data_IF_636118892887
#
_entry.id   IF_636118892887
#
_cell.length_a   1.000
_cell.length_b   1.000
_cell.length_c   1.000
_cell.angle_alpha   90.00
_cell.angle_beta   90.00
_cell.angle_gamma   90.00
#
_symmetry.space_group_name_H-M   'P 1'
#
loop_
_entity.id
_entity.type
_entity.pdbx_description
1 polymer ?
#
# COMPACT_ATOMS: atom_id res chain seq x y z
N UNK A 1 -14.82 -7.75 -9.25
CA UNK A 1 -13.71 -7.27 -9.90
C UNK A 1 -12.50 -7.92 -8.91
N UNK A 2 -12.71 -9.47 -8.95
CA UNK A 2 -12.02 -10.39 -7.87
C UNK A 2 -10.99 -11.04 -8.19
N UNK A 3 -10.64 -10.71 -9.83
CA UNK A 3 -9.34 -11.44 -10.05
C UNK A 3 -8.22 -10.78 -10.00
N UNK A 4 -6.90 -11.87 -9.52
CA UNK A 4 -5.94 -11.56 -9.44
C UNK A 4 -5.30 -11.49 -10.42
N UNK A 5 -4.57 -10.04 -10.66
CA UNK A 5 -3.89 -9.73 -12.08
C UNK A 5 -2.25 -9.76 -11.96
N UNK A 6 -1.83 -9.60 -10.96
CA UNK A 6 -0.45 -9.76 -10.81
C UNK A 6 0.14 -10.09 -9.24
N UNK A 7 1.03 -10.70 -9.11
CA UNK A 7 1.34 -11.01 -7.53
C UNK A 7 3.19 -10.26 -7.54
N UNK A 8 3.69 -9.97 -6.19
CA UNK A 8 4.89 -10.15 -6.00
C UNK A 8 5.26 -10.79 -4.98
N UNK A 9 6.33 -11.56 -4.75
CA UNK A 9 6.82 -12.18 -3.61
C UNK A 9 8.30 -12.35 -3.14
N UNK A 10 8.75 -11.06 -2.16
CA UNK A 10 10.08 -11.38 -1.61
C UNK A 10 10.41 -12.61 -0.92
N UNK A 11 9.67 -13.23 -0.70
CA UNK A 11 10.41 -14.39 -0.18
C UNK A 11 11.28 -15.39 -1.31
N UNK A 12 11.26 -15.09 -2.40
CA UNK A 12 11.38 -16.39 -3.71
C UNK A 12 12.94 -15.93 -4.12
N UNK A 13 13.57 -17.03 -4.99
CA UNK A 13 15.35 -16.95 -4.72
C UNK A 13 15.20 -15.78 -5.61
N UNK A 14 14.16 -15.19 -6.49
CA UNK A 14 14.17 -13.75 -7.72
C UNK A 14 13.06 -13.50 -7.59
N UNK A 15 12.83 -12.47 -6.95
CA UNK A 15 11.95 -12.11 -6.82
C UNK A 15 11.22 -10.89 -8.10
N UNK A 16 10.54 -11.29 -8.70
CA UNK A 16 10.02 -10.60 -9.65
C UNK A 16 8.17 -10.19 -9.61
N UNK A 17 7.65 -9.37 -10.06
CA UNK A 17 6.12 -8.96 -10.48
C UNK A 17 5.67 -9.99 -11.56
N UNK A 18 5.07 -11.38 -10.76
CA UNK A 18 4.47 -11.60 -12.05
C UNK A 18 2.78 -11.52 -12.48
N UNK A 19 2.75 -11.97 -13.84
CA UNK A 19 1.25 -11.72 -14.40
C UNK A 19 0.35 -13.41 -13.59
N UNK A 20 -0.96 -12.88 -12.74
CA UNK A 20 -1.50 -13.99 -12.55
C UNK A 20 -2.97 -13.73 -13.46
N UNK A 21 -3.11 -13.09 -14.89
CA UNK A 21 -4.35 -13.57 -15.33
C UNK A 21 -3.63 -13.16 -16.97
N UNK A 22 -4.19 -13.86 -17.88
CA UNK A 22 -3.46 -14.14 -19.05
C UNK A 22 -3.36 -12.87 -20.10
N UNK A 23 -4.33 -11.93 -20.17
CA UNK A 23 -4.62 -10.27 -20.26
C UNK A 23 -2.94 -9.61 -20.01
N UNK A 24 -3.02 -9.71 -18.45
CA UNK A 24 -1.35 -8.92 -18.32
C UNK A 24 -0.47 -9.73 -18.97
N UNK A 25 -0.12 -10.73 -19.81
CA UNK A 25 0.94 -11.31 -20.51
C UNK A 25 1.33 -10.31 -21.28
N UNK A 26 0.43 -9.52 -21.95
CA UNK A 26 0.48 -8.64 -23.08
C UNK A 26 0.91 -7.40 -22.73
N UNK A 27 0.85 -6.76 -21.35
CA UNK A 27 1.34 -5.76 -20.94
C UNK A 27 2.95 -5.59 -21.69
N UNK A 28 3.53 -6.15 -21.78
CA UNK A 28 5.25 -5.91 -22.30
C UNK A 28 5.08 -5.59 -23.51
N UNK A 29 4.15 -5.66 -24.63
CA UNK A 29 4.26 -5.04 -26.12
C UNK A 29 3.41 -3.86 -25.95
N UNK A 30 2.48 -3.76 -25.29
CA UNK A 30 2.11 -1.87 -25.11
C UNK A 30 2.62 -1.11 -24.25
N UNK A 31 3.82 -1.55 -23.38
CA UNK A 31 4.12 -0.84 -22.05
C UNK A 31 5.73 -1.66 -21.94
N UNK A 32 6.35 -1.49 -23.09
CA UNK A 32 7.77 -2.21 -22.47
C UNK A 32 8.77 -1.90 -21.42
N UNK A 33 9.05 -2.93 -21.04
CA UNK A 33 9.99 -2.28 -19.61
C UNK A 33 8.83 -2.19 -18.22
N UNK A 34 7.77 -2.66 -18.19
CA UNK A 34 6.35 -2.60 -17.34
C UNK A 34 6.84 -3.68 -16.12
N UNK A 35 7.20 -4.54 -16.28
CA UNK A 35 7.58 -5.61 -15.56
C UNK A 35 8.84 -5.73 -14.56
N UNK A 36 9.59 -5.04 -15.07
CA UNK A 36 11.17 -4.55 -14.70
C UNK A 36 11.02 -3.57 -14.23
N UNK A 37 10.10 -2.38 -14.02
CA UNK A 37 9.78 -1.24 -13.33
C UNK A 37 8.96 -1.02 -12.36
N UNK A 38 8.31 -2.15 -12.08
CA UNK A 38 7.49 -2.79 -11.25
C UNK A 38 7.92 -3.69 -10.11
N UNK A 39 8.69 -4.83 -10.50
CA UNK A 39 9.67 -5.49 -9.98
C UNK A 39 10.77 -4.75 -9.00
N UNK A 40 11.26 -3.56 -9.74
CA UNK A 40 12.10 -2.56 -8.95
C UNK A 40 11.31 -1.56 -8.04
N UNK A 41 10.01 -1.33 -7.91
CA UNK A 41 9.07 -0.47 -7.30
C UNK A 41 9.04 -1.58 -6.07
N UNK A 42 8.28 -2.91 -6.36
CA UNK A 42 8.20 -3.79 -5.46
C UNK A 42 9.02 -4.17 -4.23
N UNK A 43 10.66 -4.50 -4.93
CA UNK A 43 11.57 -4.60 -3.93
C UNK A 43 12.12 -3.34 -3.24
N UNK A 44 11.98 -2.39 -3.83
CA UNK A 44 12.03 -0.93 -2.98
C UNK A 44 11.21 -0.88 -2.17
N UNK A 45 9.92 -1.14 -2.19
CA UNK A 45 8.74 -0.78 -1.24
C UNK A 45 9.30 -1.83 0.27
N UNK A 46 10.19 -3.39 -0.46
CA UNK A 46 10.31 -4.10 0.83
C UNK A 46 10.45 -3.56 2.02
N UNK A 47 11.87 -2.88 2.09
CA UNK A 47 12.70 -2.23 3.27
C UNK A 47 11.70 -1.55 3.91
N UNK A 48 10.76 -0.46 3.51
CA UNK A 48 10.19 -0.09 4.66
C UNK A 48 8.90 -0.38 5.04
N UNK A 49 8.38 -1.81 4.50
CA UNK A 49 7.77 -2.35 5.32
C UNK A 49 8.28 -2.93 6.59
N UNK A 50 9.90 -3.36 6.65
CA UNK A 50 10.30 -4.27 7.79
C UNK A 50 10.53 -2.84 8.61
N UNK A 51 11.10 -1.21 7.96
CA UNK A 51 10.85 -0.79 8.91
C UNK A 51 10.00 -0.17 9.36
N UNK A 52 9.02 -0.09 9.12
CA UNK A 52 7.24 -0.22 9.80
C UNK A 52 7.05 -1.14 10.71
N UNK A 53 7.40 -2.04 10.57
CA UNK A 53 7.29 -3.37 11.52
C UNK A 53 7.75 -2.95 13.20
N UNK A 54 9.61 -2.75 13.03
CA UNK A 54 9.64 -2.21 13.74
C UNK A 54 9.35 -1.10 14.47
N UNK A 55 8.78 0.00 14.21
CA UNK A 55 8.32 0.99 14.55
C UNK A 55 6.97 0.79 15.26
N UNK A 56 6.16 0.08 14.47
CA UNK A 56 4.83 -0.16 15.47
C UNK A 56 4.96 -1.53 16.71
N UNK A 57 5.73 -2.52 16.39
CA UNK A 57 6.44 -3.13 17.86
C UNK A 57 6.96 -2.18 18.88
N UNK A 58 7.57 -0.69 18.44
CA UNK A 58 7.71 0.02 19.36
C UNK A 58 6.73 0.71 19.73
N UNK A 59 5.48 1.19 19.15
CA UNK A 59 4.43 2.13 19.74
C UNK A 59 3.40 1.39 20.13
N UNK A 60 3.37 -0.15 20.35
CA UNK A 60 2.73 -1.40 20.92
C UNK A 60 3.29 -1.58 22.31
N UNK A 61 4.71 -1.26 22.26
CA UNK A 61 5.60 -1.71 23.75
C UNK A 61 5.30 -3.17 23.54
N UNK A 62 5.30 -3.75 22.34
CA UNK A 62 5.57 -5.61 22.24
C UNK A 62 7.23 -5.78 22.10
N UNK A 63 7.52 -7.00 22.91
CA UNK A 63 8.68 -7.66 23.67
C UNK A 63 8.98 -8.42 21.97
N UNK A 64 10.72 -8.20 21.95
CA UNK A 64 11.60 -8.76 21.04
C UNK A 64 11.37 -10.59 20.85
N UNK A 65 11.09 -10.93 19.74
CA UNK A 65 10.64 -11.91 19.10
C UNK A 65 9.28 -12.56 18.99
N UNK A 66 8.27 -11.79 18.99
CA UNK A 66 7.01 -11.72 18.35
C UNK A 66 6.93 -11.84 17.23
N UNK A 67 6.05 -12.96 16.18
CA UNK A 67 5.81 -12.32 14.92
C UNK A 67 4.61 -11.81 14.39
N UNK A 68 4.96 -10.07 13.89
CA UNK A 68 3.78 -9.39 13.90
C UNK A 68 3.02 -9.55 11.97
N UNK A 69 2.29 -8.99 12.15
CA UNK A 69 2.30 -8.35 10.18
C UNK A 69 1.61 -6.77 10.36
N UNK A 70 2.25 -6.71 9.45
CA UNK A 70 1.63 -5.38 8.78
C UNK A 70 1.04 -5.44 7.07
N UNK A 71 0.17 -5.35 6.96
CA UNK A 71 -0.50 -4.93 6.20
C UNK A 71 -1.01 -3.48 5.29
N UNK A 72 -0.96 -3.33 3.85
CA UNK A 72 -1.37 -2.46 3.29
C UNK A 72 -2.35 -2.47 2.03
N UNK A 73 -3.40 -1.96 1.84
CA UNK A 73 -4.62 -2.22 1.28
C UNK A 73 -4.70 -0.83 0.42
N UNK A 74 -4.76 -0.46 -0.45
CA UNK A 74 -5.27 0.62 -1.33
C UNK A 74 -5.63 0.42 -3.01
N UNK A 75 -6.14 1.52 -3.44
CA UNK A 75 -6.78 1.51 -4.87
C UNK A 75 -7.80 2.08 -5.18
N UNK A 76 -8.66 1.89 -6.13
CA UNK A 76 -9.68 2.69 -6.53
C UNK A 76 -11.20 2.10 -6.70
N UNK A 77 -12.56 2.56 -7.10
CA UNK A 77 -13.52 2.11 -7.69
C UNK A 77 -13.90 3.28 -8.66
N UNK A 78 -14.33 2.63 -9.71
CA UNK A 78 -14.72 3.07 -10.48
C UNK A 78 -16.17 3.62 -11.23
N UNK A 79 -16.83 4.21 -11.92
CA UNK A 79 -18.12 3.95 -12.88
C UNK A 79 -17.45 3.04 -14.21
N UNK A 80 -19.28 2.29 -14.45
CA UNK A 80 -19.33 2.36 -15.57
C UNK A 80 -19.01 2.89 -17.07
N UNK A 81 -18.92 4.38 -16.27
CA UNK A 81 -18.70 5.64 -17.32
C UNK A 81 -16.89 6.19 -17.20
N UNK A 82 -16.38 5.62 -16.47
CA UNK A 82 -14.86 5.57 -15.96
C UNK A 82 -14.52 6.86 -15.38
N UNK A 83 -15.51 7.32 -14.41
CA UNK A 83 -15.61 7.90 -13.76
C UNK A 83 -14.80 7.51 -11.80
N UNK A 84 -14.13 8.34 -11.07
CA UNK A 84 -13.59 8.06 -10.17
C UNK A 84 -15.41 7.96 -9.16
N UNK A 85 -15.28 6.95 -8.26
CA UNK A 85 -16.09 6.52 -7.30
C UNK A 85 -15.64 7.31 -5.53
N UNK A 86 -14.57 6.54 -5.65
CA UNK A 86 -14.10 6.69 -4.43
C UNK A 86 -12.37 5.26 -4.13
N UNK A 87 -11.80 6.39 -3.16
CA UNK A 87 -10.43 5.72 -3.27
C UNK A 87 -10.35 4.95 -1.70
N UNK A 88 -9.18 4.22 -1.23
CA UNK A 88 -8.80 3.73 -0.30
C UNK A 88 -7.62 3.90 -0.36
N UNK A 89 -7.14 4.02 1.26
CA UNK A 89 -5.71 3.77 1.35
C UNK A 89 -5.57 3.13 2.82
N UNK A 90 -5.18 2.34 3.24
CA UNK A 90 -5.40 1.93 4.89
C UNK A 90 -4.54 0.96 5.40
N UNK A 91 -3.87 0.95 6.50
CA UNK A 91 -2.72 0.06 7.24
C UNK A 91 -3.60 -0.58 8.37
N UNK A 92 -3.21 -1.79 8.03
CA UNK A 92 -3.70 -2.58 9.16
C UNK A 92 -2.45 -3.33 10.15
N UNK A 93 -2.47 -3.37 11.17
CA UNK A 93 -1.46 -4.46 12.35
C UNK A 93 -2.10 -5.39 12.75
N UNK A 94 -1.25 -6.57 13.02
CA UNK A 94 -1.80 -7.89 13.64
C UNK A 94 -3.16 -8.12 12.88
N UNK A 95 -3.61 -7.81 12.03
CA UNK A 95 -4.53 -8.53 11.52
C UNK A 95 -6.12 -7.36 11.93
N UNK A 96 -6.01 -5.64 12.84
CA UNK A 96 -6.53 -4.63 12.67
C UNK A 96 -6.82 -3.88 12.40
N UNK A 97 -7.41 -2.92 12.14
CA UNK A 97 -7.28 -1.22 11.51
C UNK A 97 -6.40 -0.58 12.19
N UNK A 98 -5.83 0.16 11.39
CA UNK A 98 -3.98 1.08 12.72
C UNK A 98 -4.45 2.39 11.89
N UNK A 99 -4.46 2.67 10.32
CA UNK A 99 -4.61 4.32 10.11
C UNK A 99 -4.79 3.86 8.52
N UNK A 100 -6.03 5.14 8.15
CA UNK A 100 -6.50 5.05 7.06
C UNK A 100 -6.32 6.87 6.58
N UNK A 101 -6.08 6.86 5.19
CA UNK A 101 -6.53 8.18 4.43
C UNK A 101 -8.33 8.42 4.53
N UNK A 102 -8.66 9.53 4.77
CA UNK A 102 -9.44 10.62 4.45
C UNK A 102 -9.10 11.21 3.49
N UNK A 103 -9.49 10.86 2.35
CA UNK A 103 -9.55 11.77 0.90
C UNK A 103 -10.15 12.70 0.36
N UNK A 104 -11.63 12.75 1.37
CA UNK A 104 -12.25 14.03 1.44
C UNK A 104 -12.00 14.76 1.84
N UNK A 105 -10.75 14.82 2.93
CA UNK A 105 -10.56 15.87 4.37
C UNK A 105 -8.77 16.06 3.73
N UNK A 106 -8.48 15.09 3.38
CA UNK A 106 -6.76 14.89 3.40
C UNK A 106 -6.07 14.64 4.55
N UNK A 107 -6.83 13.90 5.48
CA UNK A 107 -6.53 13.65 6.90
C UNK A 107 -6.19 12.33 6.88
N UNK A 108 -5.70 11.63 8.11
CA UNK A 108 -5.45 10.49 8.34
C UNK A 108 -6.00 10.20 9.61
N UNK A 109 -6.93 8.66 9.36
CA UNK A 109 -7.79 8.16 10.59
C UNK A 109 -7.40 7.37 11.40
N UNK A 110 -6.71 7.55 12.65
CA UNK A 110 -6.52 6.71 13.46
C UNK A 110 -6.98 5.77 13.99
N UNK A 111 -6.85 4.64 13.98
CA UNK A 111 -8.21 3.24 14.34
C UNK A 111 -7.86 3.29 15.95
N UNK A 112 -6.07 3.27 16.43
CA UNK A 112 -5.58 2.92 17.60
C UNK A 112 -5.10 3.81 18.15
N UNK A 113 -5.00 3.91 19.55
CA UNK A 113 -4.22 5.22 20.34
C UNK A 113 -2.58 5.41 19.71
N UNK A 114 -1.95 4.43 19.50
CA UNK A 114 -0.79 3.82 19.01
C UNK A 114 -0.64 4.79 17.42
N UNK A 115 -1.78 4.63 16.73
CA UNK A 115 -1.41 5.02 15.21
C UNK A 115 -1.47 6.51 15.10
N UNK A 116 -2.01 7.39 16.04
CA UNK A 116 -1.41 8.52 16.33
C UNK A 116 -0.20 8.75 16.21
N UNK A 117 0.94 8.16 16.76
CA UNK A 117 2.55 8.47 16.22
C UNK A 117 2.72 8.32 14.79
N UNK A 118 1.75 7.78 13.39
CA UNK A 118 1.78 8.05 12.20
C UNK A 118 0.99 9.02 11.58
N UNK A 119 -0.17 9.02 12.53
CA UNK A 119 -0.80 10.52 12.16
C UNK A 119 0.00 11.87 12.70
N UNK A 120 0.58 12.20 13.07
CA UNK A 120 1.35 13.55 13.59
C UNK A 120 2.35 13.68 12.98
N UNK A 121 2.91 12.53 12.31
CA UNK A 121 4.48 12.46 10.98
C UNK A 121 3.42 12.98 9.72
N UNK A 122 2.68 11.91 9.21
CA UNK A 122 2.27 12.49 8.42
C UNK A 122 1.42 13.45 7.93
N UNK A 123 0.60 13.75 9.06
CA UNK A 123 -0.27 15.09 8.86
C UNK A 123 1.11 16.61 8.91
N UNK A 124 2.24 15.96 9.25
CA UNK A 124 3.62 17.04 9.57
C UNK A 124 3.54 17.50 8.17
N UNK A 125 3.52 16.62 7.08
CA UNK A 125 4.00 16.99 5.83
C UNK A 125 2.64 16.99 4.83
N UNK A 126 1.86 17.98 4.66
CA UNK A 126 0.30 17.76 3.98
C UNK A 126 0.86 16.98 2.15
N UNK A 127 1.72 17.71 1.89
CA UNK A 127 2.40 17.19 0.73
C UNK A 127 1.88 15.20 0.84
N UNK A 128 2.16 14.68 1.63
CA UNK A 128 1.93 13.01 1.77
C UNK A 128 0.52 12.99 1.42
N UNK A 129 -0.64 13.34 2.63
CA UNK A 129 -1.75 12.92 2.24
C UNK A 129 -2.01 13.58 1.07
N UNK A 130 -1.78 14.42 0.01
CA UNK A 130 -2.17 15.49 -1.34
C UNK A 130 -1.48 14.42 -2.06
N UNK A 131 -0.55 13.68 -2.16
CA UNK A 131 0.13 12.69 -3.14
C UNK A 131 -0.32 11.46 -3.22
N UNK A 132 -1.35 11.16 -2.11
CA UNK A 132 -2.17 9.62 -2.08
C UNK A 132 -3.03 10.04 -2.11
N UNK A 133 -4.04 10.80 -2.08
CA UNK A 133 -5.24 11.24 -2.66
C UNK A 133 -4.73 11.28 -4.41
N UNK A 134 -4.01 12.11 -4.73
CA UNK A 134 -3.56 12.06 -5.97
C UNK A 134 -3.56 10.66 -7.40
N UNK A 135 -2.36 10.65 -6.58
CA UNK A 135 -2.70 8.45 -6.76
C UNK A 135 -4.04 8.09 -7.42
N UNK A 136 -4.87 8.02 -5.97
CA UNK A 136 -6.07 7.27 -5.72
C UNK A 136 -7.15 7.68 -6.97
N UNK A 137 -6.75 9.42 -7.17
CA UNK A 137 -8.16 9.77 -8.16
C UNK A 137 -7.66 10.06 -9.59
N UNK A 138 -6.49 9.98 -9.69
CA UNK A 138 -5.85 10.60 -11.11
C UNK A 138 -5.09 9.51 -11.86
N UNK A 139 -4.61 8.39 -11.26
CA UNK A 139 -3.45 7.32 -11.76
C UNK A 139 -4.55 6.35 -11.53
#
# INVERSE_FOLDING_TARGET
DDQQFVRFDSATASPREEPRAAWMERVEQEEPGYWEQETQILRSDTQPYRVNLQNLRGYFNQSEGGVHTIQHMYGCEVSPELTFKRGFFQYAYDGRDYIALDSETSTWTAAVQQALNTKRKWEAEKSIAEGRKAYLEET
#
